data_IF_520588539825
#
_entry.id   IF_520588539825
#
_cell.length_a   1.000
_cell.length_b   1.000
_cell.length_c   1.000
_cell.angle_alpha   90.00
_cell.angle_beta   90.00
_cell.angle_gamma   90.00
#
_symmetry.space_group_name_H-M   'P 1'
#
loop_
_entity.id
_entity.type
_entity.pdbx_description
1 polymer ?
#
# COMPACT_ATOMS: atom_id res chain seq x y z
N UNK A 1 26.46 10.93 62.74
CA UNK A 1 25.85 9.46 62.38
C UNK A 1 25.96 9.84 60.74
N UNK A 2 26.12 8.91 60.14
CA UNK A 2 25.87 9.02 58.42
C UNK A 2 24.56 7.93 58.39
N UNK A 3 23.62 8.59 57.41
CA UNK A 3 22.60 7.19 56.77
C UNK A 3 23.23 7.09 55.45
N UNK A 4 23.75 6.10 55.04
CA UNK A 4 23.67 5.53 53.69
C UNK A 4 22.46 5.23 53.41
N UNK A 5 21.81 6.15 52.70
CA UNK A 5 20.37 6.46 51.50
C UNK A 5 21.08 5.04 50.59
N UNK A 6 20.70 3.97 50.44
CA UNK A 6 20.47 3.41 49.67
C UNK A 6 19.45 2.85 48.45
N UNK A 7 19.59 3.80 47.34
CA UNK A 7 18.96 3.53 46.03
C UNK A 7 17.85 2.93 46.23
N UNK A 8 16.50 2.92 46.28
CA UNK A 8 15.55 1.67 46.29
C UNK A 8 15.91 0.86 44.86
N UNK A 9 16.20 -0.65 44.31
CA UNK A 9 16.19 -0.90 43.56
C UNK A 9 15.07 -1.32 42.84
N UNK A 10 14.71 -0.32 41.49
CA UNK A 10 13.40 -0.69 40.49
C UNK A 10 12.93 -1.95 40.40
N UNK A 11 11.90 -2.66 40.91
CA UNK A 11 11.28 -3.82 40.98
C UNK A 11 11.41 -4.09 39.24
N UNK A 12 11.40 -5.20 39.05
CA UNK A 12 11.39 -5.66 37.08
C UNK A 12 10.33 -5.11 36.85
N UNK A 13 9.18 -5.16 37.61
CA UNK A 13 7.47 -5.15 37.57
C UNK A 13 7.36 -3.66 36.98
N UNK A 14 8.05 -2.72 37.80
CA UNK A 14 7.95 -0.98 37.89
C UNK A 14 8.74 -0.29 36.49
N UNK A 15 9.77 -1.67 36.28
CA UNK A 15 10.55 -1.41 34.93
C UNK A 15 9.49 -1.70 33.85
N UNK A 16 9.06 -2.70 33.44
CA UNK A 16 8.04 -3.02 32.69
C UNK A 16 6.86 -2.41 32.80
N UNK A 17 6.41 -1.66 33.50
CA UNK A 17 4.90 -0.78 33.49
C UNK A 17 5.72 0.55 32.95
N UNK A 18 6.70 1.35 33.54
CA UNK A 18 7.65 2.74 32.50
C UNK A 18 7.62 2.00 31.79
N UNK A 19 8.33 0.99 30.71
CA UNK A 19 8.39 0.40 29.58
C UNK A 19 7.25 0.59 28.62
N UNK A 20 5.98 -0.18 29.18
CA UNK A 20 4.90 -0.37 28.47
C UNK A 20 4.12 1.11 28.59
N UNK A 21 4.22 1.97 29.43
CA UNK A 21 3.73 2.73 29.19
C UNK A 21 4.81 4.49 28.39
N UNK A 22 5.98 4.02 28.02
CA UNK A 22 6.76 4.79 27.20
C UNK A 22 5.98 4.33 25.66
N UNK A 23 5.91 2.94 26.00
CA UNK A 23 5.32 2.45 24.22
C UNK A 23 3.97 3.10 23.52
N UNK A 24 3.41 2.92 24.75
CA UNK A 24 1.89 3.75 24.24
C UNK A 24 2.03 4.93 23.99
N UNK A 25 3.06 6.00 24.88
CA UNK A 25 2.43 7.11 24.48
C UNK A 25 3.56 7.43 23.14
N UNK A 26 4.24 6.65 22.94
CA UNK A 26 4.99 7.06 21.57
C UNK A 26 3.83 6.61 20.15
N UNK A 27 3.42 5.23 19.99
CA UNK A 27 2.14 4.52 19.32
C UNK A 27 1.34 5.81 19.46
N UNK A 28 0.79 5.97 20.48
CA UNK A 28 -0.23 6.97 20.16
C UNK A 28 0.47 8.57 19.59
N UNK A 29 1.57 9.46 20.01
CA UNK A 29 2.02 10.70 19.46
C UNK A 29 2.45 10.30 18.16
N UNK A 30 2.81 8.60 17.19
CA UNK A 30 3.08 8.42 16.10
C UNK A 30 1.76 7.98 14.83
N UNK A 31 1.14 7.50 15.95
CA UNK A 31 -0.22 7.58 15.24
C UNK A 31 -1.04 8.73 14.66
N UNK A 32 -1.21 9.78 15.71
CA UNK A 32 -1.22 11.07 15.83
C UNK A 32 -1.12 11.98 15.08
N UNK A 33 0.29 11.70 14.80
CA UNK A 33 1.39 12.58 13.68
C UNK A 33 1.14 11.38 12.23
N UNK A 34 0.42 10.44 11.96
CA UNK A 34 0.30 9.41 10.65
C UNK A 34 -1.12 10.10 10.18
N UNK A 35 -1.49 12.02 10.15
CA UNK A 35 -2.09 12.13 9.93
C UNK A 35 -1.40 12.70 7.90
N UNK A 36 -0.64 11.94 7.38
CA UNK A 36 -0.38 12.32 5.93
C UNK A 36 -1.21 11.12 5.40
N UNK A 37 -2.35 12.35 5.13
CA UNK A 37 -3.61 11.61 4.36
C UNK A 37 -3.17 10.75 2.89
N UNK A 38 -3.88 9.73 2.42
CA UNK A 38 -3.34 9.08 1.43
C UNK A 38 -4.00 9.89 -0.10
N UNK A 39 -2.87 10.14 -0.46
CA UNK A 39 -2.64 10.97 -1.91
C UNK A 39 -3.64 10.27 -3.02
N UNK A 40 -5.30 11.02 -2.87
CA UNK A 40 -5.70 10.32 -3.91
C UNK A 40 -5.52 10.32 -5.35
N UNK A 41 -4.55 9.44 -5.84
CA UNK A 41 -4.11 9.42 -7.44
C UNK A 41 -5.55 9.29 -8.40
N UNK A 42 -6.73 9.35 -7.85
CA UNK A 42 -7.64 9.33 -9.03
C UNK A 42 -7.91 7.91 -9.46
N UNK A 43 -8.42 7.61 -10.53
CA UNK A 43 -8.39 6.40 -11.09
C UNK A 43 -7.86 6.81 -12.03
N UNK A 44 -7.18 5.57 -12.54
CA UNK A 44 -6.38 5.34 -13.58
C UNK A 44 -6.86 5.20 -14.70
N UNK A 45 -6.81 6.46 -15.44
CA UNK A 45 -7.54 6.15 -17.25
C UNK A 45 -7.06 5.16 -17.64
N UNK A 46 -7.32 3.87 -17.89
CA UNK A 46 -6.27 2.91 -18.90
C UNK A 46 -6.72 3.37 -20.11
N UNK A 47 -5.35 3.35 -20.67
CA UNK A 47 -5.31 3.80 -21.93
C UNK A 47 -5.29 2.98 -22.96
N UNK A 48 -6.42 2.23 -23.21
CA UNK A 48 -6.61 1.11 -24.47
C UNK A 48 -5.97 1.56 -25.48
N UNK A 49 -5.34 0.58 -26.01
CA UNK A 49 -4.37 1.26 -27.21
C UNK A 49 -5.89 0.63 -28.16
N UNK A 50 -5.87 2.25 -28.83
CA UNK A 50 -6.94 1.91 -29.81
C UNK A 50 -6.48 1.69 -31.17
N UNK A 51 -6.69 -0.31 -31.55
CA UNK A 51 -5.97 -1.10 -32.48
C UNK A 51 -6.34 -0.11 -33.55
N UNK A 52 -5.85 0.70 -34.49
CA UNK A 52 -5.70 1.32 -35.79
C UNK A 52 -5.76 0.37 -36.39
N UNK A 53 -6.88 -0.49 -37.13
CA UNK A 53 -7.07 -1.36 -38.46
C UNK A 53 -5.59 -0.89 -39.48
N UNK A 54 -4.89 -2.39 -38.90
CA UNK A 54 -3.84 -2.30 -40.68
C UNK A 54 -4.62 -2.51 -41.99
N UNK A 55 -4.27 -1.52 -42.64
CA UNK A 55 -5.07 -1.77 -43.81
C UNK A 55 -4.11 -2.95 -44.73
N UNK A 56 -4.38 -3.87 -44.36
CA UNK A 56 -4.42 -5.47 -45.47
C UNK A 56 -5.26 -5.14 -46.21
N UNK A 57 -4.71 -5.53 -47.31
CA UNK A 57 -6.06 -5.50 -48.50
C UNK A 57 -6.31 -6.99 -48.49
N UNK A 58 -7.69 -6.93 -48.93
CA UNK A 58 -8.07 -8.14 -49.01
C UNK A 58 -7.78 -9.28 -50.08
N UNK A 59 -7.86 -10.63 -48.84
CA UNK A 59 -7.41 -11.71 -50.27
C UNK A 59 -8.33 -11.44 -51.46
N UNK A 60 -7.76 -12.06 -52.77
CA UNK A 60 -8.39 -12.13 -54.06
C UNK A 60 -9.39 -13.54 -53.17
N UNK A 61 -10.75 -13.31 -53.29
CA UNK A 61 -11.80 -14.58 -53.37
C UNK A 61 -12.17 -15.00 -54.84
N UNK A 62 -11.32 -15.88 -54.88
CA UNK A 62 -11.86 -16.57 -56.48
C UNK A 62 -13.29 -17.08 -56.09
N UNK A 63 -14.27 -16.66 -56.87
CA UNK A 63 -15.77 -17.05 -57.45
C UNK A 63 -15.97 -18.57 -57.51
N UNK A 64 -16.77 -18.56 -56.30
CA UNK A 64 -17.39 -20.24 -56.56
C UNK A 64 -18.22 -20.51 -57.77
N UNK A 65 -17.26 -21.28 -58.82
CA UNK A 65 -18.08 -21.73 -60.39
C UNK A 65 -19.19 -22.67 -59.89
N UNK A 66 -20.77 -21.79 -60.34
CA UNK A 66 -21.64 -22.49 -59.87
C UNK A 66 -22.41 -23.17 -61.32
N UNK A 67 -21.80 -24.85 -61.02
CA UNK A 67 -22.45 -25.79 -62.25
C UNK A 67 -23.40 -26.39 -61.35
N UNK A 68 -24.68 -26.18 -62.26
CA UNK A 68 -25.60 -26.96 -62.25
C UNK A 68 -27.07 -26.79 -62.26
N UNK A 69 -27.82 -25.97 -62.98
CA UNK A 69 -28.99 -26.65 -63.84
C UNK A 69 -29.13 -26.65 -65.54
#
# INVERSE_FOLDING_TARGET
MSASAHPPRPRPRARLLAATLVAVAALTLTACEDGQGLRDEGPSTPTSPTATPDPTPPAPTTPPTSDGR
#
